data_IF_561122555729
#
_entry.id   IF_561122555729
#
_cell.length_a   1.000
_cell.length_b   1.000
_cell.length_c   1.000
_cell.angle_alpha   90.00
_cell.angle_beta   90.00
_cell.angle_gamma   90.00
#
_symmetry.space_group_name_H-M   'P 1'
#
loop_
_entity.id
_entity.type
_entity.pdbx_description
1 polymer ?
#
# COMPACT_ATOMS: atom_id res chain seq x y z
N UNK A 1 15.04 22.68 24.72
CA UNK A 1 13.54 22.03 25.75
C UNK A 1 13.10 20.57 25.29
N UNK A 2 13.31 19.69 25.78
CA UNK A 2 13.57 18.31 25.70
C UNK A 2 12.88 17.80 26.79
N UNK A 3 11.33 17.63 26.91
CA UNK A 3 10.73 16.56 28.02
C UNK A 3 10.59 15.52 27.72
N UNK A 4 10.23 14.52 27.99
CA UNK A 4 10.56 12.66 27.81
C UNK A 4 9.17 12.83 26.45
N UNK A 5 9.08 12.14 25.78
CA UNK A 5 8.18 11.77 24.65
C UNK A 5 7.10 11.55 24.92
N UNK A 6 6.69 10.96 25.79
CA UNK A 6 5.26 10.65 26.29
C UNK A 6 4.29 12.02 26.82
N UNK A 7 5.26 13.31 27.30
CA UNK A 7 4.58 14.42 28.20
C UNK A 7 3.41 15.51 27.19
N UNK A 8 3.84 14.75 25.74
CA UNK A 8 3.00 15.61 25.16
C UNK A 8 1.39 15.17 24.34
N UNK A 9 1.53 14.12 25.00
CA UNK A 9 -0.04 13.29 24.79
C UNK A 9 -1.17 13.70 25.36
N UNK A 10 -0.95 13.27 26.64
CA UNK A 10 -1.55 13.04 27.99
C UNK A 10 -1.31 15.03 28.13
N UNK A 11 -2.75 15.65 27.92
CA UNK A 11 -2.83 17.29 28.12
C UNK A 11 -3.15 17.31 29.65
N UNK A 12 -4.35 16.48 30.41
CA UNK A 12 -5.19 16.22 31.50
C UNK A 12 -4.25 15.49 32.77
N UNK A 13 -3.22 14.92 32.32
CA UNK A 13 -2.34 14.99 33.34
C UNK A 13 -2.45 13.45 33.84
N UNK A 14 -3.28 12.46 33.36
CA UNK A 14 -4.06 11.87 33.97
C UNK A 14 -3.69 10.08 33.65
N UNK A 15 -2.37 10.16 33.32
CA UNK A 15 -2.11 8.96 32.73
C UNK A 15 -2.05 8.27 31.93
N UNK A 16 -3.37 8.51 30.82
CA UNK A 16 -4.26 7.87 29.89
C UNK A 16 -4.11 8.85 28.38
N UNK A 17 -4.29 8.54 27.54
CA UNK A 17 -4.45 8.51 26.23
C UNK A 17 -6.22 9.15 26.15
N UNK A 18 -6.64 9.87 25.69
CA UNK A 18 -8.38 9.78 25.25
C UNK A 18 -8.42 9.92 23.91
N UNK A 19 -9.58 9.87 23.27
CA UNK A 19 -9.31 9.40 21.86
C UNK A 19 -9.53 11.10 20.64
N UNK A 20 -9.90 11.95 21.92
CA UNK A 20 -9.71 13.48 21.35
C UNK A 20 -8.12 13.78 21.49
N UNK A 21 -7.52 13.67 22.48
CA UNK A 21 -5.82 14.03 22.84
C UNK A 21 -5.38 13.34 22.19
N UNK A 22 -5.13 11.72 21.20
CA UNK A 22 -4.80 11.20 20.46
C UNK A 22 -5.08 11.28 18.75
N UNK A 23 -6.50 12.27 18.67
CA UNK A 23 -6.70 12.61 17.38
C UNK A 23 -6.18 13.85 17.53
N UNK A 24 -5.74 14.68 17.88
CA UNK A 24 -5.36 15.72 18.38
C UNK A 24 -3.68 15.78 17.75
N UNK A 25 -3.09 14.97 18.88
CA UNK A 25 -1.56 14.92 18.59
C UNK A 25 -1.20 13.81 17.00
N UNK A 26 -2.38 13.25 16.59
CA UNK A 26 -2.23 12.35 15.52
C UNK A 26 -2.27 13.87 14.23
N UNK A 27 -2.99 14.77 14.32
CA UNK A 27 -3.39 16.00 13.64
C UNK A 27 -2.19 16.97 13.85
N UNK A 28 -1.58 16.74 14.55
CA UNK A 28 -0.39 17.84 14.72
C UNK A 28 0.78 16.92 14.10
N UNK A 29 1.11 15.85 14.12
CA UNK A 29 1.80 14.82 13.77
C UNK A 29 1.82 14.69 12.10
N UNK A 30 0.36 14.89 11.73
CA UNK A 30 0.03 14.72 10.19
C UNK A 30 0.91 15.61 9.82
N UNK A 31 1.46 17.03 9.70
CA UNK A 31 1.70 18.02 9.79
C UNK A 31 3.47 17.73 9.04
N UNK A 32 3.57 16.78 9.50
CA UNK A 32 4.87 16.06 9.53
C UNK A 32 4.86 15.03 8.58
N UNK A 33 4.17 14.01 8.92
CA UNK A 33 3.48 12.94 8.49
C UNK A 33 2.08 12.75 7.67
N UNK A 34 2.17 12.81 6.43
CA UNK A 34 0.37 13.04 5.87
C UNK A 34 -0.51 11.63 5.53
N UNK A 35 0.17 10.97 5.80
CA UNK A 35 -0.66 9.52 6.42
C UNK A 35 -1.28 9.64 7.53
N UNK A 36 -0.66 10.07 8.51
CA UNK A 36 -1.51 10.05 10.17
C UNK A 36 -2.63 11.03 10.21
N UNK A 37 -3.28 11.78 8.62
CA UNK A 37 -4.35 12.52 8.79
C UNK A 37 -5.18 12.05 8.28
N UNK A 38 -4.94 10.59 7.69
CA UNK A 38 -6.33 9.80 7.04
C UNK A 38 -6.95 9.30 9.08
N UNK A 39 -5.83 8.40 9.78
CA UNK A 39 -6.56 8.07 10.92
C UNK A 39 -6.93 8.85 12.02
N UNK A 40 -6.09 10.44 11.85
CA UNK A 40 -7.09 11.57 12.62
C UNK A 40 -8.18 11.43 12.12
N UNK A 41 -8.71 12.27 11.01
CA UNK A 41 -10.14 12.18 10.96
C UNK A 41 -10.52 10.84 11.16
N UNK A 42 -10.12 9.62 11.02
CA UNK A 42 -11.35 8.58 11.13
C UNK A 42 -11.83 8.45 12.42
N UNK A 43 -10.77 8.94 13.59
CA UNK A 43 -10.73 9.29 14.94
C UNK A 43 -11.64 9.87 15.40
N UNK A 44 -11.89 11.29 14.89
CA UNK A 44 -12.33 11.87 15.13
C UNK A 44 -14.15 11.87 14.80
N UNK A 45 -14.14 11.20 13.40
CA UNK A 45 -15.32 10.73 13.47
C UNK A 45 -15.69 9.35 14.08
N UNK A 46 -15.25 9.02 14.62
CA UNK A 46 -15.81 7.54 15.92
C UNK A 46 -16.09 8.33 17.42
N UNK A 47 -15.04 9.57 17.48
CA UNK A 47 -15.84 10.51 18.49
C UNK A 47 -17.08 10.98 18.54
N UNK A 48 -17.23 11.46 16.75
CA UNK A 48 -18.35 12.25 16.74
C UNK A 48 -19.49 11.31 16.48
N UNK A 49 -19.50 10.27 16.24
CA UNK A 49 -20.59 9.17 16.13
C UNK A 49 -21.05 8.67 17.67
N UNK A 50 -19.64 8.69 18.56
CA UNK A 50 -20.33 8.24 19.72
C UNK A 50 -20.89 9.27 20.99
N UNK A 51 -20.52 10.78 20.41
CA UNK A 51 -21.08 11.83 20.56
C UNK A 51 -22.53 12.07 20.56
N UNK A 52 -22.83 11.31 19.06
CA UNK A 52 -24.07 11.52 18.40
C UNK A 52 -25.04 10.46 18.79
N UNK A 53 -24.38 9.48 19.18
CA UNK A 53 -25.17 7.89 19.24
C UNK A 53 -25.65 8.39 21.08
N UNK A 54 -24.23 9.04 22.17
CA UNK A 54 -25.02 10.03 23.28
C UNK A 54 -25.89 10.42 23.24
N UNK A 55 -26.22 11.78 22.38
CA UNK A 55 -26.77 12.73 22.25
C UNK A 55 -28.43 12.01 21.80
N UNK A 56 -28.31 11.07 21.05
CA UNK A 56 -29.39 10.14 20.05
C UNK A 56 -30.05 9.38 21.38
N UNK A 57 -29.14 9.21 22.40
CA UNK A 57 -29.69 8.16 23.65
C UNK A 57 -30.69 9.63 24.20
N UNK A 58 -29.96 10.82 24.48
CA UNK A 58 -30.73 11.69 25.34
C UNK A 58 -31.66 11.98 24.28
N UNK A 59 -32.09 12.11 23.15
CA UNK A 59 -32.94 12.34 22.76
C UNK A 59 -33.68 11.39 21.80
N UNK A 60 -33.68 10.28 22.46
CA UNK A 60 -35.27 9.50 21.57
C UNK A 60 -36.34 10.15 21.89
N UNK A 61 -36.79 10.64 20.73
CA UNK A 61 -38.13 11.14 20.27
C UNK A 61 -38.19 11.70 19.37
N UNK A 62 -38.03 10.94 18.13
CA UNK A 62 -39.02 11.09 16.88
C UNK A 62 -37.83 11.03 15.65
N UNK A 63 -38.33 10.02 14.92
CA UNK A 63 -37.82 10.17 13.59
C UNK A 63 -36.70 10.00 12.45
N UNK A 64 -36.01 8.75 11.81
CA UNK A 64 -35.83 8.70 10.94
C UNK A 64 -34.64 8.98 9.92
N UNK A 65 -33.68 8.14 8.96
CA UNK A 65 -32.38 7.73 9.31
C UNK A 65 -31.96 8.79 7.69
N UNK A 66 -30.35 8.91 7.70
CA UNK A 66 -29.70 9.19 6.84
C UNK A 66 -28.39 7.66 6.65
N UNK A 67 -28.38 7.31 5.69
CA UNK A 67 -28.17 6.32 5.47
C UNK A 67 -26.61 6.88 4.51
N UNK A 68 -25.38 6.86 5.36
CA UNK A 68 -24.03 6.82 4.11
C UNK A 68 -23.95 5.41 4.06
N UNK A 69 -23.04 4.58 3.20
CA UNK A 69 -22.49 3.31 3.08
C UNK A 69 -21.06 3.97 3.35
N UNK A 70 -20.67 2.96 3.89
CA UNK A 70 -19.22 3.20 3.98
C UNK A 70 -18.43 1.76 3.78
N UNK A 71 -18.51 1.23 2.87
CA UNK A 71 -17.80 0.19 2.25
C UNK A 71 -17.03 -0.16 2.53
N UNK A 72 -16.41 -1.55 3.61
CA UNK A 72 -15.04 -1.57 3.97
C UNK A 72 -14.90 -2.72 4.15
N UNK A 73 -14.04 -3.69 3.41
CA UNK A 73 -13.89 -5.08 3.60
C UNK A 73 -13.73 -5.48 4.99
N UNK A 74 -14.28 -6.41 5.69
CA UNK A 74 -14.18 -7.49 6.72
C UNK A 74 -12.86 -8.02 7.08
N UNK A 75 -11.54 -6.88 7.07
CA UNK A 75 -10.78 -7.38 7.73
C UNK A 75 -10.46 -7.68 9.19
N UNK A 76 -10.67 -9.09 9.37
CA UNK A 76 -11.21 -9.84 10.79
C UNK A 76 -9.85 -9.80 11.68
N UNK A 77 -9.53 -8.60 12.21
CA UNK A 77 -8.60 -8.61 13.26
C UNK A 77 -9.09 -6.87 14.23
N UNK A 78 -10.01 -7.02 14.75
CA UNK A 78 -10.97 -6.05 15.71
C UNK A 78 -11.17 -6.47 16.77
N UNK A 79 -11.04 -7.92 17.17
CA UNK A 79 -11.43 -8.41 18.77
C UNK A 79 -10.53 -7.58 19.62
N UNK A 80 -10.80 -6.26 19.79
CA UNK A 80 -10.24 -5.42 21.38
C UNK A 80 -11.91 -4.58 21.74
N UNK A 81 -11.50 -5.19 22.96
CA UNK A 81 -13.14 -4.26 23.31
C UNK A 81 -13.23 -3.27 23.45
N UNK A 82 -13.91 -2.90 23.28
CA UNK A 82 -14.25 -1.24 22.80
C UNK A 82 -14.12 -0.60 24.33
N UNK A 83 -13.12 -0.59 25.27
CA UNK A 83 -12.92 0.28 26.29
C UNK A 83 -12.15 1.82 25.41
N UNK A 84 -13.23 2.55 25.88
CA UNK A 84 -13.06 4.52 25.16
C UNK A 84 -12.10 5.12 26.05
N UNK A 85 -10.82 4.15 26.74
CA UNK A 85 -9.50 4.85 27.25
C UNK A 85 -8.82 3.70 26.82
N UNK A 86 -7.48 3.61 26.13
CA UNK A 86 -6.52 2.74 25.81
C UNK A 86 -5.55 3.23 27.03
N UNK A 87 -4.90 2.57 27.64
CA UNK A 87 -3.53 2.82 28.79
C UNK A 87 -2.26 3.24 27.08
N UNK A 88 -1.28 4.56 27.63
CA UNK A 88 -0.48 4.59 26.95
C UNK A 88 0.55 3.05 26.43
N UNK A 89 0.62 1.91 27.45
CA UNK A 89 1.22 1.09 27.20
C UNK A 89 0.73 0.25 26.23
N UNK A 90 -0.73 0.22 26.27
CA UNK A 90 -1.78 -1.05 25.26
C UNK A 90 -1.61 -0.01 23.61
N UNK A 91 -1.40 1.43 23.75
CA UNK A 91 -1.29 1.95 22.97
C UNK A 91 0.06 2.15 21.89
N UNK A 92 1.01 1.95 22.71
CA UNK A 92 2.55 1.39 22.11
C UNK A 92 2.53 -0.17 21.85
N UNK A 93 2.08 -0.74 22.64
CA UNK A 93 1.76 -2.28 21.43
C UNK A 93 1.25 -2.42 20.57
N UNK A 94 -0.05 -2.11 20.70
CA UNK A 94 -1.11 -1.62 19.31
C UNK A 94 -0.09 -0.89 18.04
N UNK A 95 0.47 0.12 18.71
CA UNK A 95 1.85 0.56 17.58
C UNK A 95 3.06 0.00 17.14
N UNK A 96 3.38 -0.97 18.01
CA UNK A 96 4.13 -1.99 17.38
C UNK A 96 4.07 -2.88 16.59
N UNK A 97 2.33 -3.25 17.08
CA UNK A 97 2.02 -4.07 16.32
C UNK A 97 1.51 -4.11 14.58
N UNK A 98 1.36 -2.58 14.52
CA UNK A 98 1.03 -1.97 13.21
C UNK A 98 2.20 -1.96 12.63
N UNK A 99 3.50 -1.37 13.05
CA UNK A 99 4.68 -1.36 12.33
C UNK A 99 5.57 -2.52 12.49
N UNK A 100 5.11 -3.46 13.06
CA UNK A 100 5.49 -4.59 12.86
C UNK A 100 5.09 -5.80 11.48
N UNK A 101 3.25 -5.06 11.12
CA UNK A 101 2.67 -5.38 10.30
C UNK A 101 3.10 -4.70 8.95
N UNK A 102 3.36 -3.31 8.87
CA UNK A 102 4.02 -2.62 7.76
C UNK A 102 5.76 -3.15 7.34
N UNK A 103 5.09 -4.50 6.58
CA UNK A 103 6.32 -5.02 6.27
C UNK A 103 6.80 -4.66 4.56
N UNK A 104 7.43 -3.95 4.60
CA UNK A 104 8.58 -3.42 3.16
C UNK A 104 7.94 -4.26 2.02
N UNK A 105 7.90 -3.38 0.61
CA UNK A 105 7.11 -4.33 -0.48
C UNK A 105 8.54 -4.76 -0.64
N UNK A 106 7.78 -6.32 -1.38
CA UNK A 106 8.88 -7.78 -1.95
C UNK A 106 10.28 -6.63 -2.96
N UNK A 107 11.96 -6.72 -2.62
CA UNK A 107 12.38 -6.75 -3.66
C UNK A 107 12.08 -7.49 -5.20
N UNK A 108 11.58 -6.70 -5.60
CA UNK A 108 10.66 -7.55 -7.18
C UNK A 108 11.22 -6.13 -8.00
N UNK A 109 11.77 -7.05 -9.30
CA UNK A 109 12.10 -6.06 -10.43
C UNK A 109 10.40 -5.42 -10.64
N UNK A 110 9.22 -5.72 -10.50
CA UNK A 110 7.81 -4.88 -10.33
C UNK A 110 7.61 -4.35 -9.78
N UNK A 111 8.51 -3.97 -8.52
CA UNK A 111 8.09 -2.99 -7.26
C UNK A 111 8.97 -1.83 -7.83
N UNK A 112 10.24 -2.28 -8.44
CA UNK A 112 11.21 -1.28 -8.46
C UNK A 112 10.77 -0.53 -9.94
N UNK A 113 10.35 -1.20 -10.52
CA UNK A 113 9.68 -0.12 -11.91
C UNK A 113 9.11 0.32 -11.36
N UNK A 114 7.33 0.68 -10.51
CA UNK A 114 6.31 1.32 -10.44
C UNK A 114 6.78 1.74 -9.51
N UNK A 115 7.82 1.76 -8.69
CA UNK A 115 8.86 3.13 -7.60
C UNK A 115 9.05 4.32 -8.29
N UNK A 116 10.06 3.36 -9.61
CA UNK A 116 10.48 4.37 -10.62
C UNK A 116 9.65 5.42 -11.30
N UNK A 117 8.94 4.89 -11.64
CA UNK A 117 7.35 5.82 -12.43
C UNK A 117 6.71 6.98 -11.81
N UNK A 118 6.64 5.82 -10.15
CA UNK A 118 5.90 7.00 -9.23
C UNK A 118 7.13 8.21 -9.01
N UNK A 119 8.15 7.95 -8.62
CA UNK A 119 9.87 8.77 -8.57
C UNK A 119 9.30 9.60 -9.34
N UNK A 120 9.61 8.99 -10.86
CA UNK A 120 9.60 9.77 -11.85
C UNK A 120 8.62 11.54 -12.41
N UNK A 121 7.60 10.82 -12.36
CA UNK A 121 6.36 11.82 -12.03
C UNK A 121 6.45 12.39 -10.85
N UNK A 122 6.62 12.47 -9.50
CA UNK A 122 6.95 12.89 -8.43
C UNK A 122 8.40 14.33 -9.20
N UNK A 123 9.31 13.59 -9.75
CA UNK A 123 10.54 14.79 -9.71
C UNK A 123 10.24 15.49 -10.74
N UNK A 124 9.45 15.03 -12.06
CA UNK A 124 9.16 15.99 -13.31
C UNK A 124 7.61 16.56 -12.46
N UNK A 125 6.91 16.96 -11.29
CA UNK A 125 6.11 17.99 -10.91
C UNK A 125 6.61 18.71 -10.22
N UNK A 126 8.22 18.27 -9.75
CA UNK A 126 8.58 19.49 -9.12
C UNK A 126 9.21 20.43 -9.93
N UNK A 127 9.19 21.61 -9.26
CA UNK A 127 10.14 22.40 -10.12
C UNK A 127 11.70 22.95 -9.11
N UNK A 128 12.94 22.81 -10.15
CA UNK A 128 13.66 22.75 -10.23
C UNK A 128 14.15 24.36 -9.78
N UNK A 129 14.61 24.62 -8.28
CA UNK A 129 14.94 26.13 -7.93
C UNK A 129 15.97 25.94 -7.96
N UNK A 130 17.02 26.70 -8.86
CA UNK A 130 18.17 26.85 -9.51
C UNK A 130 18.98 27.84 -7.84
N UNK A 131 18.31 28.44 -6.94
CA UNK A 131 19.03 29.58 -6.32
C UNK A 131 18.77 28.60 -4.66
N UNK A 132 18.24 27.82 -4.84
CA UNK A 132 18.43 26.82 -3.37
C UNK A 132 19.24 25.59 -3.80
N UNK A 133 19.40 24.97 -4.75
CA UNK A 133 19.80 23.61 -5.47
C UNK A 133 19.03 22.46 -4.78
N UNK A 134 18.04 22.96 -4.29
CA UNK A 134 16.50 21.82 -3.74
C UNK A 134 15.88 21.61 -5.12
N UNK A 135 14.80 20.59 -4.81
CA UNK A 135 14.13 20.29 -5.82
C UNK A 135 12.53 20.34 -4.82
N UNK A 136 11.87 21.80 -5.46
CA UNK A 136 10.92 22.32 -4.64
C UNK A 136 9.38 21.12 -5.36
N UNK A 137 9.25 20.26 -4.31
CA UNK A 137 8.22 19.59 -4.41
C UNK A 137 7.02 19.95 -4.08
N UNK A 138 6.04 19.69 -5.41
CA UNK A 138 4.59 19.50 -4.80
C UNK A 138 4.21 18.88 -2.92
N UNK A 139 3.60 19.84 -2.40
CA UNK A 139 3.10 19.66 -1.26
C UNK A 139 1.87 18.89 -0.73
N UNK A 140 1.27 18.37 -2.01
CA UNK A 140 0.32 17.20 -1.86
C UNK A 140 0.11 15.91 -3.02
N UNK A 141 1.43 15.93 -2.71
CA UNK A 141 1.46 13.79 -3.62
C UNK A 141 0.94 12.90 -2.92
N UNK A 142 -0.14 11.88 -3.39
CA UNK A 142 -0.71 10.92 -3.16
C UNK A 142 0.79 9.91 -2.85
N UNK A 143 0.72 9.21 -1.51
CA UNK A 143 1.67 8.10 -0.88
C UNK A 143 1.82 6.98 -2.32
N UNK A 144 2.39 6.36 -2.78
CA UNK A 144 3.31 5.30 -3.29
C UNK A 144 2.02 3.83 -3.14
N UNK A 145 0.98 3.38 -4.09
CA UNK A 145 0.47 2.52 -4.06
C UNK A 145 0.77 1.57 -5.02
N UNK A 146 1.43 0.30 -4.56
CA UNK A 146 1.61 -1.00 -4.91
C UNK A 146 0.72 -1.43 -5.77
N UNK A 147 0.45 -1.86 -7.48
CA UNK A 147 -0.43 -2.93 -7.51
C UNK A 147 0.03 -4.00 -8.35
N UNK A 148 -0.05 -5.32 -7.65
CA UNK A 148 0.15 -6.47 -7.69
C UNK A 148 -0.27 -6.74 -9.33
N UNK A 149 0.55 -7.28 -9.97
CA UNK A 149 0.06 -7.45 -11.90
C UNK A 149 -0.15 -9.25 -12.06
N UNK A 150 0.54 -9.65 -10.69
CA UNK A 150 0.44 -11.38 -10.82
C UNK A 150 1.68 -11.56 -10.53
N UNK A 151 2.33 -13.24 -10.69
CA UNK A 151 3.37 -14.36 -10.46
C UNK A 151 3.49 -15.02 -11.17
N UNK A 152 4.79 -15.14 -12.19
CA UNK A 152 4.47 -16.20 -12.83
C UNK A 152 6.31 -16.56 -12.74
N UNK A 153 6.06 -17.92 -13.15
CA UNK A 153 7.68 -19.08 -13.51
C UNK A 153 7.10 -19.91 -13.87
N UNK A 154 8.33 -20.26 -14.79
CA UNK A 154 8.91 -21.31 -15.44
C UNK A 154 9.49 -22.76 -14.97
N UNK A 155 8.83 -23.87 -15.40
CA UNK A 155 8.64 -25.36 -14.50
C UNK A 155 9.79 -25.91 -15.09
N UNK A 156 10.05 -25.61 -16.47
CA UNK A 156 10.16 -26.67 -16.97
C UNK A 156 10.15 -27.15 -18.44
N UNK A 157 10.56 -28.06 -19.38
CA UNK A 157 9.48 -28.83 -20.62
C UNK A 157 8.62 -28.37 -21.20
N UNK A 158 8.92 -27.08 -21.48
CA UNK A 158 7.97 -25.39 -21.82
C UNK A 158 6.59 -25.37 -21.25
N UNK A 159 6.82 -25.75 -19.65
CA UNK A 159 5.48 -25.48 -18.77
C UNK A 159 5.88 -24.35 -17.93
N UNK A 160 5.04 -23.48 -17.94
CA UNK A 160 5.07 -22.17 -16.57
C UNK A 160 3.82 -22.60 -15.58
N UNK A 161 3.74 -21.55 -15.03
CA UNK A 161 2.59 -21.55 -13.47
C UNK A 161 2.66 -20.21 -13.45
N UNK A 162 1.50 -19.39 -14.09
CA UNK A 162 1.06 -18.52 -14.24
C UNK A 162 -0.27 -17.95 -13.11
N UNK A 163 -0.25 -16.74 -12.28
CA UNK A 163 -1.08 -16.51 -11.40
C UNK A 163 -0.97 -15.06 -11.25
N UNK A 164 -2.62 -15.03 -12.38
CA UNK A 164 -3.00 -13.40 -12.44
C UNK A 164 -4.24 -12.98 -11.02
N UNK A 165 -3.57 -12.03 -10.25
CA UNK A 165 -5.06 -11.20 -9.28
C UNK A 165 -5.82 -10.86 -10.41
N UNK A 166 -7.64 -11.44 -9.91
CA UNK A 166 -8.52 -11.07 -10.55
C UNK A 166 -8.54 -9.37 -10.61
N UNK A 167 -8.22 -8.85 -11.85
CA UNK A 167 -8.61 -7.46 -11.68
C UNK A 167 -9.49 -7.36 -13.38
N UNK A 168 -10.53 -7.22 -12.10
CA UNK A 168 -11.75 -6.91 -13.19
C UNK A 168 -12.48 -8.04 -14.14
N UNK A 169 -13.63 -7.97 -15.12
CA UNK A 169 -14.23 -8.95 -15.09
C UNK A 169 -13.51 -9.84 -16.32
N UNK A 170 -11.80 -9.63 -16.32
CA UNK A 170 -10.97 -10.70 -16.78
C UNK A 170 -10.45 -11.35 -16.07
N UNK A 171 -10.92 -12.25 -15.37
CA UNK A 171 -10.43 -13.22 -14.51
C UNK A 171 -10.14 -14.28 -15.37
N UNK A 172 -8.57 -14.45 -15.60
CA UNK A 172 -8.08 -15.98 -16.01
C UNK A 172 -7.73 -16.43 -15.04
N UNK A 173 -7.97 -17.85 -14.87
CA UNK A 173 -7.69 -18.81 -14.03
C UNK A 173 -6.28 -19.10 -13.90
N UNK A 174 -5.92 -19.51 -12.97
CA UNK A 174 -4.11 -19.80 -12.78
C UNK A 174 -4.37 -20.69 -13.81
N UNK A 175 -2.63 -20.59 -15.01
CA UNK A 175 -2.74 -20.99 -16.20
C UNK A 175 -1.53 -22.11 -15.88
N UNK A 176 -1.80 -22.99 -16.42
CA UNK A 176 -0.30 -24.26 -16.06
C UNK A 176 -0.42 -25.11 -17.15
N UNK A 177 0.85 -25.52 -17.35
CA UNK A 177 1.68 -26.24 -18.61
C UNK A 177 1.74 -25.47 -19.84
N UNK A 178 1.75 -26.08 -20.71
CA UNK A 178 2.73 -25.45 -21.86
C UNK A 178 1.96 -24.69 -22.50
N UNK A 179 0.81 -23.86 -22.73
CA UNK A 179 0.29 -22.55 -22.81
C UNK A 179 0.43 -21.48 -21.61
N UNK A 180 0.90 -22.33 -20.84
CA UNK A 180 1.40 -20.84 -19.99
C UNK A 180 2.90 -20.71 -19.94
N UNK A 181 3.27 -21.71 -20.96
CA UNK A 181 4.69 -21.93 -20.96
C UNK A 181 5.25 -20.67 -22.22
N UNK A 182 4.45 -20.86 -23.31
CA UNK A 182 3.91 -20.00 -24.66
C UNK A 182 3.67 -18.48 -23.81
N UNK A 183 2.68 -18.32 -22.80
CA UNK A 183 2.63 -16.98 -22.74
C UNK A 183 3.84 -16.25 -21.59
N UNK A 184 4.67 -17.22 -21.12
CA UNK A 184 5.56 -17.07 -20.33
C UNK A 184 6.94 -16.52 -21.31
N UNK A 185 6.91 -16.81 -22.08
CA UNK A 185 8.10 -16.44 -23.38
C UNK A 185 7.91 -15.33 -24.26
N UNK A 186 6.70 -15.14 -24.29
CA UNK A 186 5.73 -13.68 -24.91
C UNK A 186 6.00 -12.94 -23.95
N UNK A 187 5.50 -12.84 -22.55
CA UNK A 187 6.06 -12.12 -21.72
C UNK A 187 7.42 -11.84 -21.56
N UNK A 188 8.51 -12.70 -21.52
CA UNK A 188 10.04 -12.38 -21.21
C UNK A 188 10.49 -11.40 -22.80
N UNK A 189 9.52 -11.89 -24.04
CA UNK A 189 10.00 -10.95 -25.07
C UNK A 189 9.35 -9.11 -24.58
N UNK A 190 8.30 -9.39 -24.36
CA UNK A 190 7.61 -8.12 -24.40
C UNK A 190 8.16 -7.33 -22.87
N UNK A 191 8.94 -7.93 -22.20
CA UNK A 191 9.07 -7.37 -21.33
C UNK A 191 10.16 -6.52 -21.34
N UNK A 192 11.39 -6.84 -22.28
CA UNK A 192 12.32 -6.49 -23.20
C UNK A 192 12.16 -4.22 -23.12
N UNK A 193 13.22 -3.94 -22.29
CA UNK A 193 13.26 -2.34 -22.76
C UNK A 193 13.14 -1.37 -24.30
N UNK A 194 13.98 -2.31 -25.21
CA UNK A 194 14.50 -1.76 -26.45
C UNK A 194 14.05 -2.80 -27.09
N UNK A 195 13.37 -2.59 -28.72
CA UNK A 195 12.99 -3.03 -29.66
C UNK A 195 14.37 -4.35 -30.43
N UNK A 196 15.37 -3.48 -30.33
CA UNK A 196 16.27 -4.78 -30.82
C UNK A 196 16.61 -6.04 -29.81
N UNK A 197 16.51 -6.02 -28.56
CA UNK A 197 16.58 -6.83 -27.59
C UNK A 197 15.46 -7.66 -28.03
N UNK A 198 14.06 -7.37 -28.29
CA UNK A 198 13.02 -8.18 -28.17
C UNK A 198 13.06 -9.08 -29.15
N UNK A 199 13.71 -8.62 -30.54
CA UNK A 199 14.02 -9.42 -31.95
C UNK A 199 15.27 -10.59 -31.81
N UNK A 200 16.34 -9.79 -31.02
CA UNK A 200 17.71 -11.22 -30.44
C UNK A 200 17.16 -12.06 -29.79
N UNK A 201 16.13 -12.04 -28.77
CA UNK A 201 15.49 -13.00 -27.39
C UNK A 201 14.66 -13.58 -28.53
N UNK A 202 13.97 -13.41 -29.06
CA UNK A 202 12.84 -13.70 -29.71
C UNK A 202 13.12 -14.77 -30.51
N UNK A 203 14.77 -14.19 -32.12
CA UNK A 203 15.58 -15.17 -32.64
C UNK A 203 16.04 -16.15 -31.78
N UNK A 204 16.89 -16.17 -30.44
CA UNK A 204 17.37 -17.34 -29.49
C UNK A 204 15.65 -18.17 -29.37
N UNK A 205 14.87 -17.85 -29.21
CA UNK A 205 14.01 -18.82 -29.02
C UNK A 205 13.32 -19.38 -30.00
N UNK A 206 13.41 -18.89 -31.43
CA UNK A 206 13.27 -19.72 -32.58
C UNK A 206 14.43 -20.58 -33.17
N UNK A 207 15.44 -20.06 -32.96
CA UNK A 207 16.64 -20.84 -33.06
C UNK A 207 17.01 -22.02 -32.21
N UNK A 208 16.50 -21.75 -30.83
CA UNK A 208 16.96 -22.87 -30.12
C UNK A 208 15.18 -23.95 -30.11
N UNK A 209 14.34 -23.82 -30.63
CA UNK A 209 13.38 -24.40 -30.92
C UNK A 209 13.33 -25.25 -32.62
N UNK A 210 13.85 -24.29 -33.39
CA UNK A 210 14.12 -25.38 -34.62
C UNK A 210 15.76 -26.07 -34.70
N UNK A 211 16.68 -25.51 -34.05
CA UNK A 211 18.18 -26.59 -34.67
C UNK A 211 18.67 -27.15 -32.37
N UNK A 212 17.74 -27.06 -31.81
CA UNK A 212 18.15 -27.35 -30.31
C UNK A 212 19.18 -25.79 -29.45
N UNK A 213 19.18 -26.35 -28.27
CA UNK A 213 20.06 -25.06 -27.53
C UNK A 213 21.48 -25.64 -27.73
N UNK A 214 22.13 -24.73 -28.51
CA UNK A 214 23.44 -25.06 -28.80
C UNK A 214 24.43 -25.07 -27.45
N UNK A 215 25.15 -25.87 -26.86
CA UNK A 215 26.20 -25.95 -25.96
C UNK A 215 27.72 -26.00 -26.09
N UNK A 216 27.63 -25.42 -26.97
CA UNK A 216 29.40 -25.12 -27.27
C UNK A 216 29.87 -23.83 -26.36
N UNK A 217 30.60 -24.59 -24.92
CA UNK A 217 31.46 -23.60 -24.44
C UNK A 217 32.75 -24.37 -24.85
N UNK A 218 32.89 -22.99 -25.76
CA UNK A 218 34.18 -22.62 -26.14
C UNK A 218 34.47 -21.21 -26.68
#
# INVERSE_FOLDING_TARGET
MHGPPGEYADLNGDGKVDLVELARVLRAASKRYPHLAEHAAHLEAKNSRLGQAVCSAATAGGSAPCQLKASCPASKTCDLQAHDAMSCEEFKALLEKIDSKLRGLLATAQVAKQQGEFLAGVLASGRWEARSGQLAMKPQQPPFKYFHKGSLAYVGSDNAVMDIPRVGPLALPPLLGGQAGLLWRSYEVYAQISWGKKLRVAGEFLRTKLFGRNFSNF
#
